data_IF_947078826417
#
_entry.id   IF_947078826417
#
_cell.length_a   1.000
_cell.length_b   1.000
_cell.length_c   1.000
_cell.angle_alpha   90.00
_cell.angle_beta   90.00
_cell.angle_gamma   90.00
#
_symmetry.space_group_name_H-M   'P 1'
#
loop_
_entity.id
_entity.type
_entity.pdbx_description
1 polymer ?
#
# COMPACT_ATOMS: atom_id res chain seq x y z
N UNK A 1 -68.87 -1.74 5.51
CA UNK A 1 -69.21 -3.03 6.67
C UNK A 1 -70.16 -4.40 5.74
N UNK A 2 -69.84 -5.49 6.34
CA UNK A 2 -69.99 -6.76 6.35
C UNK A 2 -69.28 -7.45 4.60
N UNK A 3 -68.02 -8.41 4.96
CA UNK A 3 -68.15 -9.68 5.38
C UNK A 3 -68.29 -10.73 4.38
N UNK A 4 -67.98 -11.57 3.90
CA UNK A 4 -66.83 -12.56 4.36
C UNK A 4 -66.48 -13.35 3.23
N UNK A 5 -65.48 -13.81 3.30
CA UNK A 5 -64.17 -15.15 2.37
C UNK A 5 -65.21 -16.21 2.70
N UNK A 6 -65.55 -17.38 1.42
CA UNK A 6 -65.14 -18.64 1.81
C UNK A 6 -64.63 -19.14 -0.10
N UNK A 7 -63.12 -19.67 0.26
CA UNK A 7 -62.68 -20.96 0.74
C UNK A 7 -63.06 -22.21 -0.34
N UNK A 8 -62.46 -22.31 -0.83
CA UNK A 8 -61.60 -23.58 -1.56
C UNK A 8 -63.00 -24.61 -1.92
N UNK A 9 -63.19 -25.25 -3.28
CA UNK A 9 -63.35 -27.18 -3.53
C UNK A 9 -62.47 -27.06 -4.94
N UNK A 10 -61.41 -28.35 -4.83
CA UNK A 10 -60.37 -29.05 -5.51
C UNK A 10 -61.00 -29.39 -6.77
N UNK A 11 -60.49 -29.59 -7.87
CA UNK A 11 -61.24 -30.64 -9.03
C UNK A 11 -59.67 -31.12 -9.39
N UNK A 12 -59.41 -32.47 -8.97
CA UNK A 12 -58.52 -33.23 -9.43
C UNK A 12 -58.46 -33.95 -11.19
N UNK A 13 -57.35 -34.43 -11.60
CA UNK A 13 -56.97 -34.93 -12.77
C UNK A 13 -55.84 -35.73 -12.46
N UNK A 14 -55.55 -36.65 -11.98
CA UNK A 14 -54.61 -37.95 -12.40
C UNK A 14 -54.17 -38.42 -13.77
N UNK A 15 -52.70 -39.18 -13.41
CA UNK A 15 -51.96 -39.71 -14.38
C UNK A 15 -51.21 -38.92 -15.09
N UNK A 16 -49.80 -39.76 -15.45
CA UNK A 16 -49.06 -40.77 -14.43
C UNK A 16 -47.49 -40.62 -14.66
N UNK A 17 -47.19 -41.55 -13.50
CA UNK A 17 -45.70 -41.70 -13.28
C UNK A 17 -45.34 -43.22 -13.84
N UNK A 18 -44.35 -42.53 -14.62
CA UNK A 18 -43.44 -44.09 -14.81
C UNK A 18 -42.37 -43.48 -14.78
N UNK A 19 -41.76 -43.66 -13.07
CA UNK A 19 -40.54 -44.29 -12.75
C UNK A 19 -39.75 -45.33 -12.71
N UNK A 20 -38.94 -45.84 -13.62
CA UNK A 20 -37.88 -47.00 -13.34
C UNK A 20 -36.55 -46.58 -13.80
N UNK A 21 -35.70 -46.61 -12.76
CA UNK A 21 -35.02 -46.95 -11.94
C UNK A 21 -33.57 -47.53 -11.94
N UNK A 22 -32.37 -47.44 -11.34
CA UNK A 22 -31.68 -48.12 -11.45
C UNK A 22 -31.15 -49.64 -10.94
N UNK A 23 -30.47 -50.39 -11.55
CA UNK A 23 -30.37 -51.62 -10.91
C UNK A 23 -28.63 -52.22 -11.36
N UNK A 24 -28.31 -52.68 -10.36
CA UNK A 24 -26.66 -53.21 -10.21
C UNK A 24 -26.25 -54.64 -10.63
N UNK A 25 -24.97 -54.79 -10.58
CA UNK A 25 -24.60 -55.85 -10.51
C UNK A 25 -23.41 -56.54 -11.77
N UNK A 26 -22.33 -56.64 -11.51
CA UNK A 26 -21.18 -57.92 -11.56
C UNK A 26 -20.91 -58.69 -12.63
N UNK A 27 -19.77 -58.42 -12.96
CA UNK A 27 -18.83 -59.43 -13.20
C UNK A 27 -16.97 -58.99 -13.55
N UNK A 28 -16.37 -60.07 -13.00
CA UNK A 28 -14.73 -59.68 -13.23
C UNK A 28 -14.58 -60.54 -14.59
N UNK A 29 -13.00 -60.65 -14.37
CA UNK A 29 -11.94 -61.06 -13.30
C UNK A 29 -10.45 -60.83 -13.37
N UNK A 30 -9.54 -61.16 -12.40
CA UNK A 30 -8.19 -60.44 -12.63
C UNK A 30 -7.48 -61.64 -13.47
N UNK A 31 -5.98 -60.98 -14.11
CA UNK A 31 -4.73 -62.37 -13.28
C UNK A 31 -3.68 -61.54 -12.65
N UNK A 32 -3.13 -62.16 -11.48
CA UNK A 32 -2.02 -62.04 -11.13
C UNK A 32 -1.46 -63.56 -11.17
N UNK A 33 -0.68 -64.15 -11.21
CA UNK A 33 0.88 -63.71 -10.67
C UNK A 33 2.48 -63.61 -10.81
N UNK A 34 3.33 -63.55 -10.45
CA UNK A 34 4.91 -63.81 -10.75
C UNK A 34 5.91 -62.91 -9.83
N UNK A 35 6.45 -63.85 -8.48
CA UNK A 35 7.19 -63.47 -7.39
C UNK A 35 8.43 -64.07 -7.43
N UNK A 36 9.44 -63.78 -6.57
CA UNK A 36 10.69 -64.18 -6.53
C UNK A 36 11.70 -64.13 -7.00
N UNK A 37 13.22 -64.18 -6.50
CA UNK A 37 13.63 -64.03 -5.57
C UNK A 37 15.34 -62.87 -5.84
N UNK A 38 15.59 -62.10 -4.36
CA UNK A 38 16.21 -62.40 -3.28
C UNK A 38 18.04 -62.09 -3.66
N UNK A 39 18.52 -61.12 -2.74
CA UNK A 39 19.83 -61.62 -1.89
C UNK A 39 20.14 -60.78 -1.13
N UNK A 40 20.48 -60.58 -0.08
CA UNK A 40 20.74 -59.59 1.23
C UNK A 40 22.37 -60.02 1.54
N UNK A 41 22.53 -59.55 2.99
CA UNK A 41 22.57 -57.77 3.14
C UNK A 41 24.12 -57.51 3.91
N UNK A 42 23.23 -56.15 5.08
CA UNK A 42 24.55 -55.61 6.31
C UNK A 42 25.99 -55.17 5.73
N UNK A 43 25.91 -54.06 6.70
CA UNK A 43 26.42 -53.80 7.86
C UNK A 43 26.91 -52.36 8.49
N UNK A 44 25.56 -51.56 8.90
CA UNK A 44 26.10 -51.34 10.59
C UNK A 44 26.92 -50.27 10.61
N UNK A 45 26.26 -48.83 10.97
CA UNK A 45 26.51 -48.22 11.76
C UNK A 45 27.66 -47.19 12.41
N UNK A 46 28.00 -45.70 13.31
CA UNK A 46 27.32 -45.12 13.18
C UNK A 46 28.16 -43.48 13.87
N UNK A 47 27.47 -42.39 14.36
CA UNK A 47 28.17 -41.91 14.84
C UNK A 47 28.73 -40.48 14.36
N UNK A 48 28.91 -38.81 14.64
CA UNK A 48 28.20 -38.16 15.75
C UNK A 48 29.16 -36.53 15.61
N UNK A 49 28.49 -36.02 15.38
CA UNK A 49 28.76 -34.74 16.11
C UNK A 49 30.13 -33.50 16.18
N UNK A 50 30.07 -32.49 15.61
CA UNK A 50 30.21 -31.29 16.45
C UNK A 50 32.03 -30.17 16.24
N UNK A 51 31.81 -29.33 16.13
CA UNK A 51 32.79 -28.11 16.32
C UNK A 51 33.84 -27.74 15.29
N UNK A 52 33.48 -26.52 15.16
CA UNK A 52 33.94 -25.21 14.43
C UNK A 52 35.85 -25.06 14.21
N UNK A 53 35.72 -24.68 13.81
CA UNK A 53 37.25 -23.24 13.44
C UNK A 53 38.05 -23.81 12.67
N UNK A 54 38.16 -22.27 11.81
CA UNK A 54 39.45 -21.92 11.32
C UNK A 54 40.13 -21.87 9.68
N UNK A 55 40.48 -21.56 8.40
CA UNK A 55 40.96 -20.21 8.40
C UNK A 55 40.69 -19.38 7.36
N UNK A 56 41.22 -18.45 7.14
CA UNK A 56 41.21 -17.49 5.86
C UNK A 56 41.37 -18.07 4.18
N UNK A 57 41.12 -16.53 3.48
CA UNK A 57 41.50 -15.34 2.81
C UNK A 57 40.48 -14.92 2.08
N UNK A 58 40.46 -13.12 2.08
CA UNK A 58 40.67 -12.51 0.93
C UNK A 58 40.07 -12.77 -0.66
N UNK A 59 38.70 -11.69 -0.77
CA UNK A 59 38.87 -10.83 -1.94
C UNK A 59 38.00 -9.35 -1.78
N UNK A 60 39.17 -8.29 -2.04
CA UNK A 60 39.42 -6.86 -2.06
C UNK A 60 37.76 -6.82 -2.67
N UNK A 61 37.01 -5.81 -2.28
CA UNK A 61 36.46 -4.46 -3.22
C UNK A 61 36.09 -3.64 -2.42
N UNK A 62 36.76 -2.29 -2.82
CA UNK A 62 36.32 -0.98 -3.11
C UNK A 62 36.79 -0.13 -4.21
N UNK A 63 36.26 1.41 -4.86
CA UNK A 63 35.00 2.12 -4.33
C UNK A 63 33.84 2.21 -4.81
N UNK A 64 32.69 2.27 -4.34
CA UNK A 64 31.31 2.89 -4.62
C UNK A 64 31.55 3.80 -3.72
N UNK A 65 31.77 5.35 -4.55
CA UNK A 65 30.98 6.61 -3.86
C UNK A 65 29.61 6.77 -3.62
N UNK A 66 28.92 7.08 -3.06
CA UNK A 66 28.91 7.00 -1.48
C UNK A 66 28.68 8.62 -0.93
N UNK A 67 28.40 9.47 -1.70
CA UNK A 67 28.43 10.73 -1.29
C UNK A 67 27.22 11.30 0.03
N UNK A 68 26.21 10.82 -0.02
CA UNK A 68 25.29 10.47 0.62
C UNK A 68 25.13 9.54 1.66
N UNK A 69 25.48 8.31 1.65
CA UNK A 69 25.28 7.15 2.67
C UNK A 69 26.89 7.09 3.14
N UNK A 70 28.04 7.75 3.17
CA UNK A 70 29.16 7.92 3.62
C UNK A 70 29.34 9.37 4.10
N UNK A 71 28.42 9.65 4.93
CA UNK A 71 29.48 10.66 5.94
C UNK A 71 28.75 10.45 7.51
N UNK A 72 28.87 9.51 8.07
CA UNK A 72 29.36 8.79 9.12
C UNK A 72 30.05 6.88 9.17
N UNK A 73 31.18 7.36 8.33
CA UNK A 73 32.17 6.15 8.73
C UNK A 73 32.98 6.70 8.91
N UNK A 74 33.32 6.41 10.63
CA UNK A 74 34.68 6.94 11.16
C UNK A 74 34.74 7.98 11.97
N UNK A 75 34.38 8.04 13.06
CA UNK A 75 35.33 9.04 14.22
C UNK A 75 34.31 10.28 15.08
N UNK A 76 33.32 10.40 14.77
CA UNK A 76 32.24 10.89 15.78
C UNK A 76 31.35 10.26 16.71
N UNK A 77 30.88 9.13 16.48
CA UNK A 77 30.31 8.34 18.02
C UNK A 77 30.77 7.24 18.62
N UNK A 78 31.62 7.52 19.85
CA UNK A 78 32.21 6.72 20.35
C UNK A 78 31.81 4.88 20.84
N UNK A 79 30.51 4.70 20.45
CA UNK A 79 30.02 3.50 20.37
C UNK A 79 28.65 3.88 19.52
N UNK A 80 28.18 2.31 19.01
CA UNK A 80 27.39 2.81 17.67
C UNK A 80 26.12 1.27 18.62
N UNK A 81 25.25 1.55 18.79
CA UNK A 81 23.89 0.52 19.42
C UNK A 81 22.68 0.55 18.06
N UNK A 82 21.70 -0.87 18.51
CA UNK A 82 21.08 -1.26 18.20
C UNK A 82 19.93 -0.92 19.39
N UNK A 83 18.29 -1.02 19.69
CA UNK A 83 17.66 -1.04 20.07
C UNK A 83 17.81 -0.69 21.37
N UNK A 84 18.07 0.51 21.86
CA UNK A 84 19.01 1.26 22.81
C UNK A 84 17.79 1.68 23.79
N UNK A 85 16.69 1.40 23.99
CA UNK A 85 15.45 1.65 24.79
C UNK A 85 15.08 0.34 25.90
N UNK A 86 16.32 -1.08 25.67
CA UNK A 86 16.47 -2.53 26.24
C UNK A 86 17.57 -2.25 27.07
N UNK A 87 18.40 -1.06 26.67
CA UNK A 87 19.63 -1.55 27.54
C UNK A 87 19.95 -0.34 28.22
N UNK A 88 20.57 -0.65 29.42
CA UNK A 88 21.07 0.59 30.90
C UNK A 88 22.46 1.17 30.49
N UNK A 89 22.67 1.81 29.57
CA UNK A 89 24.07 2.63 29.14
C UNK A 89 24.50 3.32 29.93
N UNK A 90 25.60 3.00 30.89
CA UNK A 90 26.27 4.49 31.64
C UNK A 90 26.88 5.74 30.82
N UNK A 91 26.84 6.68 31.09
CA UNK A 91 27.52 7.34 30.12
C UNK A 91 28.20 8.60 30.66
N UNK A 92 29.59 8.30 30.12
CA UNK A 92 30.54 9.40 31.06
C UNK A 92 30.69 10.62 29.94
N UNK A 93 30.70 11.95 30.61
CA UNK A 93 30.88 13.54 30.13
C UNK A 93 31.55 13.18 28.63
N UNK A 94 31.96 12.46 28.29
CA UNK A 94 33.22 12.46 26.66
C UNK A 94 32.76 11.46 25.78
N UNK A 95 31.52 10.65 25.29
CA UNK A 95 30.75 9.63 24.71
C UNK A 95 29.46 10.26 23.91
N UNK A 96 30.07 9.47 22.97
CA UNK A 96 28.59 9.60 21.72
C UNK A 96 28.32 8.68 21.66
N UNK A 97 27.23 8.31 21.40
CA UNK A 97 26.50 6.96 21.06
C UNK A 97 25.52 7.27 19.78
N UNK A 98 25.75 6.30 18.94
CA UNK A 98 24.58 6.28 17.45
C UNK A 98 23.76 4.87 17.60
N UNK A 99 22.30 5.58 17.79
CA UNK A 99 21.27 4.24 17.73
C UNK A 99 21.35 3.94 16.02
N UNK A 100 21.31 2.66 15.78
CA UNK A 100 21.34 2.59 14.15
C UNK A 100 20.23 2.14 14.02
N UNK A 101 18.92 1.81 14.89
CA UNK A 101 17.65 1.68 14.57
C UNK A 101 16.64 2.92 14.27
N UNK A 102 17.02 3.31 15.10
CA UNK A 102 16.38 5.01 14.88
C UNK A 102 17.61 6.18 14.28
N UNK A 103 18.59 5.84 13.70
CA UNK A 103 19.37 6.59 13.11
C UNK A 103 19.28 7.84 14.02
N UNK A 104 19.48 7.95 14.88
CA UNK A 104 19.75 8.97 15.73
C UNK A 104 21.15 8.95 16.69
N UNK A 105 21.74 10.45 16.46
CA UNK A 105 23.38 10.52 17.46
C UNK A 105 22.71 11.32 18.49
N UNK A 106 23.64 10.55 19.55
CA UNK A 106 23.22 11.16 20.89
C UNK A 106 24.61 11.53 21.77
N UNK A 107 24.30 12.38 22.25
CA UNK A 107 25.57 13.25 22.90
C UNK A 107 25.34 12.98 24.98
N UNK A 108 26.26 12.29 25.55
CA UNK A 108 26.73 12.43 26.99
C UNK A 108 26.80 13.38 27.34
N UNK A 109 25.72 14.21 28.27
CA UNK A 109 26.26 15.62 28.96
C UNK A 109 25.57 15.10 30.77
N UNK A 110 26.87 15.33 31.57
CA UNK A 110 26.74 13.95 32.56
C UNK A 110 26.12 13.10 32.63
N UNK A 111 24.99 12.55 33.12
CA UNK A 111 24.60 10.87 32.90
C UNK A 111 23.30 11.43 32.23
N UNK A 112 23.19 12.54 31.33
CA UNK A 112 22.23 12.31 30.75
C UNK A 112 22.37 12.28 29.23
N UNK A 113 21.85 11.70 28.27
CA UNK A 113 21.55 11.69 26.88
C UNK A 113 20.90 12.43 25.93
N UNK A 114 21.58 13.57 25.25
CA UNK A 114 20.68 15.12 24.63
C UNK A 114 21.12 14.20 23.45
N UNK A 115 19.62 14.12 22.46
CA UNK A 115 19.84 14.19 21.15
C UNK A 115 20.20 15.42 19.75
N UNK A 116 21.16 15.37 19.57
CA UNK A 116 21.72 16.32 18.46
C UNK A 116 21.61 15.95 17.30
N UNK A 117 21.09 17.24 16.86
CA UNK A 117 20.87 17.66 15.07
C UNK A 117 22.23 17.46 13.92
N UNK A 118 21.74 16.45 13.04
CA UNK A 118 22.92 15.72 12.40
C UNK A 118 23.15 16.88 11.01
N UNK A 119 24.12 17.37 11.06
CA UNK A 119 24.45 18.30 9.68
C UNK A 119 24.64 17.52 8.58
N UNK A 120 23.67 17.56 7.48
CA UNK A 120 24.23 16.74 6.01
C UNK A 120 25.56 17.69 5.31
N UNK A 121 26.16 16.67 4.95
CA UNK A 121 27.59 17.03 4.18
C UNK A 121 27.52 17.82 2.87
N UNK A 122 27.66 18.80 2.88
CA UNK A 122 28.41 19.55 1.46
C UNK A 122 28.83 20.96 1.78
N UNK A 123 29.74 21.25 1.61
CA UNK A 123 30.85 22.74 1.36
C UNK A 123 30.13 23.98 2.13
N UNK A 124 30.33 24.13 3.30
CA UNK A 124 30.81 25.43 4.35
C UNK A 124 32.47 25.82 4.15
N UNK A 125 32.26 26.20 2.80
CA UNK A 125 33.92 26.74 2.99
C UNK A 125 33.42 28.48 2.98
N UNK A 126 33.07 29.44 3.41
CA UNK A 126 33.00 30.83 3.70
C UNK A 126 33.84 31.97 2.45
N UNK A 127 32.70 32.74 2.30
CA UNK A 127 33.49 34.19 2.13
C UNK A 127 32.34 35.22 2.37
N UNK A 128 32.69 36.16 3.24
CA UNK A 128 32.14 36.92 4.30
C UNK A 128 31.56 37.79 3.86
N UNK A 129 30.88 38.83 4.44
CA UNK A 129 29.74 39.96 3.84
C UNK A 129 30.16 41.12 3.31
N UNK A 130 29.74 41.48 2.19
CA UNK A 130 29.69 43.06 2.10
C UNK A 130 28.34 43.36 1.19
N UNK A 131 27.58 44.72 1.62
CA UNK A 131 26.76 45.39 1.25
C UNK A 131 27.10 46.14 -0.13
N UNK A 132 25.72 46.12 -0.65
CA UNK A 132 25.26 47.36 -1.47
C UNK A 132 24.76 47.10 -3.55
N UNK A 133 23.88 47.61 -3.42
CA UNK A 133 23.08 48.20 -4.43
C UNK A 133 22.86 47.88 -6.29
N UNK A 134 21.64 47.47 -6.03
CA UNK A 134 20.96 47.97 -7.44
C UNK A 134 20.86 47.67 -8.75
N UNK A 135 20.02 47.48 -9.32
CA UNK A 135 19.74 47.90 -10.62
C UNK A 135 19.76 46.91 -11.61
N UNK A 136 18.50 46.20 -12.69
CA UNK A 136 17.91 46.25 -14.00
C UNK A 136 17.85 44.59 -14.39
N UNK A 137 16.33 44.56 -14.80
CA UNK A 137 15.59 43.46 -15.51
C UNK A 137 16.30 43.48 -17.16
N UNK A 138 16.11 42.13 -17.83
CA UNK A 138 15.17 41.60 -18.67
C UNK A 138 14.70 40.32 -18.80
N UNK A 139 13.35 41.24 -19.06
CA UNK A 139 12.77 39.77 -19.34
C UNK A 139 12.73 39.37 -21.04
N UNK A 140 12.42 38.43 -21.39
CA UNK A 140 11.85 37.12 -21.12
C UNK A 140 12.79 36.22 -22.47
N UNK A 141 12.68 35.25 -22.37
CA UNK A 141 13.13 33.83 -23.32
C UNK A 141 11.90 32.80 -23.01
N UNK A 142 10.91 32.84 -24.10
CA UNK A 142 10.45 31.87 -24.69
C UNK A 142 10.89 30.39 -24.80
N UNK A 143 11.06 29.37 -23.93
CA UNK A 143 10.80 28.38 -24.56
C UNK A 143 9.41 27.41 -24.10
N UNK A 144 9.21 27.36 -25.59
CA UNK A 144 7.74 26.60 -25.69
C UNK A 144 8.16 24.80 -25.39
N UNK A 145 8.07 24.44 -24.04
CA UNK A 145 8.22 23.42 -23.85
C UNK A 145 6.58 22.62 -23.66
N UNK A 146 6.10 22.40 -24.41
CA UNK A 146 4.60 21.73 -24.00
C UNK A 146 4.53 20.66 -22.91
N UNK A 147 4.92 20.92 -21.87
CA UNK A 147 4.65 20.25 -20.13
C UNK A 147 3.40 20.16 -20.27
N UNK A 148 2.40 19.22 -20.22
CA UNK A 148 1.57 19.06 -19.48
C UNK A 148 1.05 19.48 -18.10
N UNK A 149 0.61 20.78 -18.01
CA UNK A 149 0.64 21.74 -16.73
C UNK A 149 -0.40 20.98 -16.17
N UNK A 150 0.01 20.12 -15.39
CA UNK A 150 -0.80 20.16 -14.14
C UNK A 150 -1.64 20.76 -12.98
N UNK A 151 -2.75 20.62 -13.07
CA UNK A 151 -3.91 21.55 -12.78
C UNK A 151 -4.24 21.07 -11.00
N UNK A 152 -3.76 21.42 -10.52
CA UNK A 152 -4.28 21.33 -8.45
C UNK A 152 -5.27 22.15 -8.48
N UNK A 153 -5.95 21.91 -7.58
CA UNK A 153 -7.00 22.52 -6.65
C UNK A 153 -7.12 21.73 -5.41
N UNK A 154 -8.94 22.75 -4.87
CA UNK A 154 -8.81 21.85 -3.23
C UNK A 154 -10.33 21.58 -2.98
N UNK A 155 -10.43 20.73 -2.95
CA UNK A 155 -12.44 20.06 -1.94
C UNK A 155 -11.78 20.41 -0.35
N UNK A 156 -12.86 21.03 0.01
CA UNK A 156 -13.59 21.15 1.67
C UNK A 156 -14.91 20.41 1.64
N UNK A 157 -14.67 19.86 2.15
CA UNK A 157 -16.14 18.37 2.51
C UNK A 157 -16.51 19.36 3.83
N UNK A 158 -17.79 19.64 3.36
CA UNK A 158 -18.73 20.37 4.37
C UNK A 158 -19.04 19.87 5.73
N UNK A 159 -18.91 18.60 5.19
CA UNK A 159 -20.03 17.68 6.35
C UNK A 159 -18.52 17.54 7.81
N UNK A 160 -17.28 17.61 7.48
CA UNK A 160 -16.24 17.55 8.70
C UNK A 160 -15.62 18.98 8.13
N UNK A 161 -15.35 19.81 7.64
CA UNK A 161 -14.68 21.00 7.72
C UNK A 161 -13.07 20.11 6.61
N UNK A 162 -12.70 19.22 6.34
CA UNK A 162 -11.80 18.52 6.21
C UNK A 162 -11.53 19.02 3.90
N UNK A 163 -10.33 19.67 4.22
CA UNK A 163 -9.05 19.78 3.01
C UNK A 163 -8.77 18.91 2.23
N UNK A 164 -8.89 18.62 1.03
CA UNK A 164 -8.32 17.19 0.27
C UNK A 164 -8.28 18.26 -0.95
N UNK A 165 -6.66 17.93 -1.16
CA UNK A 165 -6.14 18.03 -2.07
C UNK A 165 -6.97 17.38 -3.48
N UNK A 166 -6.77 18.34 -4.81
CA UNK A 166 -7.41 17.55 -5.90
C UNK A 166 -6.32 18.32 -7.24
N UNK A 167 -6.96 17.22 -8.16
CA UNK A 167 -5.95 17.07 -9.80
C UNK A 167 -6.90 16.84 -10.58
N UNK A 168 -6.62 17.58 -12.15
CA UNK A 168 -7.01 17.42 -12.83
C UNK A 168 -6.62 16.64 -13.83
N UNK A 169 -7.11 15.37 -14.38
CA UNK A 169 -6.13 14.43 -15.30
C UNK A 169 -7.13 13.77 -16.34
N UNK A 170 -6.85 14.00 -17.25
CA UNK A 170 -7.99 13.15 -18.49
C UNK A 170 -9.32 14.23 -18.52
N UNK A 171 -9.17 15.44 -17.96
CA UNK A 171 -10.49 16.22 -18.26
C UNK A 171 -11.57 16.12 -17.20
N UNK A 172 -10.76 15.24 -16.14
CA UNK A 172 -12.01 14.78 -14.69
C UNK A 172 -10.82 15.44 -13.35
N UNK A 173 -11.73 16.05 -12.45
CA UNK A 173 -11.10 16.55 -11.57
C UNK A 173 -11.06 15.15 -10.59
N UNK A 174 -10.11 14.86 -10.16
CA UNK A 174 -9.49 13.63 -8.59
C UNK A 174 -9.54 14.28 -7.35
N UNK A 175 -10.04 13.68 -6.80
CA UNK A 175 -8.83 14.21 -5.27
C UNK A 175 -7.38 13.19 -5.24
N UNK A 176 -7.01 13.79 -4.97
CA UNK A 176 -4.98 13.74 -4.98
C UNK A 176 -4.43 12.93 -3.36
N UNK A 177 -5.56 13.13 -2.54
CA UNK A 177 -5.64 12.50 -1.33
C UNK A 177 -6.60 11.37 -1.06
N UNK A 178 -6.35 10.47 -0.29
CA UNK A 178 -7.65 9.36 0.31
C UNK A 178 -8.71 9.80 0.81
N UNK A 179 -9.90 9.70 0.86
CA UNK A 179 -11.10 10.19 1.60
C UNK A 179 -11.05 9.81 3.42
N UNK A 180 -11.13 10.63 4.49
CA UNK A 180 -10.91 10.73 5.70
C UNK A 180 -11.71 11.33 6.20
N UNK A 181 -13.68 11.02 5.58
CA UNK A 181 -14.60 11.22 6.20
C UNK A 181 -14.75 10.19 7.30
N UNK A 182 -15.01 10.43 8.71
CA UNK A 182 -15.84 9.42 9.59
C UNK A 182 -17.58 9.20 9.66
N UNK A 183 -17.81 8.14 9.03
CA UNK A 183 -19.19 8.03 8.81
C UNK A 183 -19.94 7.12 9.66
N UNK A 184 -19.04 6.85 10.80
CA UNK A 184 -19.36 6.52 12.17
C UNK A 184 -21.12 7.45 12.60
N UNK A 185 -20.95 8.73 12.40
CA UNK A 185 -22.15 8.89 12.70
C UNK A 185 -23.69 9.14 11.90
N UNK A 186 -23.58 8.99 10.57
CA UNK A 186 -24.48 8.62 9.58
C UNK A 186 -24.71 7.21 9.37
N UNK A 187 -23.93 6.20 10.01
CA UNK A 187 -24.20 4.83 10.00
C UNK A 187 -25.83 4.06 11.00
N UNK A 188 -26.48 4.82 10.19
CA UNK A 188 -28.38 4.43 10.91
C UNK A 188 -28.32 2.72 11.40
N UNK A 189 -27.81 2.34 12.10
CA UNK A 189 -27.81 0.81 12.45
C UNK A 189 -26.45 0.12 12.54
N UNK A 190 -25.41 0.75 12.95
CA UNK A 190 -24.14 0.15 13.43
C UNK A 190 -23.60 -1.29 13.10
N UNK A 191 -22.97 -0.81 12.22
CA UNK A 191 -21.76 -1.94 12.04
C UNK A 191 -20.68 -0.45 11.13
N UNK A 192 -19.53 -0.08 11.95
CA UNK A 192 -18.67 1.05 11.41
C UNK A 192 -17.95 0.15 10.26
N UNK A 193 -18.12 1.29 9.34
CA UNK A 193 -17.75 0.70 7.60
C UNK A 193 -16.99 1.40 7.25
N UNK A 194 -16.43 3.07 7.91
CA UNK A 194 -14.93 3.21 7.55
C UNK A 194 -14.00 2.65 8.60
N UNK A 195 -12.56 2.58 8.53
CA UNK A 195 -11.73 2.01 9.53
C UNK A 195 -10.35 2.96 9.04
N UNK A 196 -9.71 3.33 10.53
CA UNK A 196 -7.86 3.38 10.15
C UNK A 196 -7.56 2.02 9.88
N UNK A 197 -6.39 1.85 8.88
CA UNK A 197 -5.33 0.67 8.63
C UNK A 197 -4.65 -0.12 10.16
N UNK A 198 -5.17 -0.81 10.53
CA UNK A 198 -5.10 -1.51 11.94
C UNK A 198 -5.90 -0.81 13.13
N UNK A 199 -6.26 -0.05 12.19
CA UNK A 199 -7.69 0.69 13.87
C UNK A 199 -6.22 1.73 14.33
N UNK A 200 -5.54 1.57 13.46
CA UNK A 200 -4.59 2.84 14.03
C UNK A 200 -5.01 4.74 13.72
N UNK A 201 -5.52 5.23 14.74
CA UNK A 201 -6.12 6.64 13.91
C UNK A 201 -4.35 7.21 13.51
N UNK A 202 -3.21 7.01 13.53
CA UNK A 202 -2.51 7.86 12.65
C UNK A 202 -2.50 7.52 11.31
N UNK A 203 -2.87 5.96 11.04
CA UNK A 203 -2.78 5.78 9.80
C UNK A 203 -4.27 6.22 8.85
N UNK A 204 -5.31 6.28 9.28
CA UNK A 204 -6.54 7.55 9.15
C UNK A 204 -5.84 8.85 8.71
N UNK A 205 -4.77 9.62 9.18
CA UNK A 205 -4.36 10.81 9.20
C UNK A 205 -2.87 10.65 7.65
N UNK A 206 -2.40 9.19 7.56
CA UNK A 206 -1.49 9.50 6.88
C UNK A 206 -2.32 9.04 5.81
N UNK A 207 -2.99 7.75 5.43
CA UNK A 207 -3.36 7.15 4.43
C UNK A 207 -4.73 7.48 4.18
N UNK A 208 -6.04 8.57 5.24
CA UNK A 208 -6.90 8.25 4.99
C UNK A 208 -7.82 6.83 5.53
N UNK A 209 -9.32 6.81 5.25
CA UNK A 209 -10.09 5.69 5.62
C UNK A 209 -10.08 4.18 4.71
N UNK A 210 -10.71 3.10 5.10
CA UNK A 210 -10.76 2.15 3.99
C UNK A 210 -12.12 2.27 4.49
N UNK A 211 -13.30 1.78 3.73
CA UNK A 211 -14.74 1.86 3.56
C UNK A 211 -14.71 0.67 3.12
N UNK A 212 -16.02 -0.29 3.86
CA UNK A 212 -16.72 -1.25 2.98
C UNK A 212 -17.57 -0.62 1.76
N UNK A 213 -17.97 -1.49 1.27
CA UNK A 213 -18.89 -1.20 -0.16
C UNK A 213 -20.10 -0.32 -0.12
N UNK A 214 -21.00 -1.12 1.43
CA UNK A 214 -22.01 0.20 1.38
C UNK A 214 -21.37 1.42 1.95
N UNK A 215 -20.47 1.82 2.41
CA UNK A 215 -20.17 3.09 2.86
C UNK A 215 -19.77 3.80 1.64
N UNK A 216 -18.56 3.37 1.12
CA UNK A 216 -18.24 3.80 -0.50
C UNK A 216 -19.15 4.24 -1.08
N UNK A 217 -19.96 3.44 -1.54
CA UNK A 217 -21.36 4.15 -2.53
C UNK A 217 -21.75 5.82 -1.70
N UNK A 218 -21.67 5.49 -0.72
CA UNK A 218 -22.42 7.06 -0.30
C UNK A 218 -21.84 8.37 0.28
N UNK A 219 -19.88 7.99 0.47
CA UNK A 219 -19.37 8.79 0.90
C UNK A 219 -18.89 9.84 0.81
N UNK A 220 -19.04 9.92 -1.09
CA UNK A 220 -18.34 10.95 -1.75
C UNK A 220 -19.03 12.51 -1.21
N UNK A 221 -18.33 13.41 -1.12
CA UNK A 221 -19.26 14.63 -0.66
C UNK A 221 -19.79 14.86 -2.15
N UNK A 222 -21.19 16.28 -1.98
CA UNK A 222 -21.77 16.65 -2.75
C UNK A 222 -21.16 17.05 -4.19
N UNK A 223 -21.96 17.00 -5.19
CA UNK A 223 -21.10 17.15 -6.80
C UNK A 223 -19.57 15.63 -6.71
N UNK A 224 -19.27 15.31 -5.92
CA UNK A 224 -18.33 14.36 -6.42
C UNK A 224 -19.39 12.66 -6.09
N UNK A 225 -18.53 12.14 -6.54
CA UNK A 225 -18.92 10.97 -7.13
C UNK A 225 -18.10 9.65 -7.06
N UNK A 226 -18.59 8.52 -6.26
CA UNK A 226 -17.37 7.25 -6.75
C UNK A 226 -17.03 7.30 -8.03
N UNK A 227 -15.56 6.56 -8.91
CA UNK A 227 -15.22 6.91 -9.59
C UNK A 227 -15.63 5.02 -10.61
N UNK A 228 -16.34 5.34 -11.83
CA UNK A 228 -16.60 4.10 -12.47
C UNK A 228 -15.36 3.43 -13.40
N UNK A 229 -15.49 2.54 -13.86
CA UNK A 229 -14.76 1.58 -14.11
C UNK A 229 -14.13 2.51 -15.32
N UNK A 230 -14.96 3.06 -16.35
CA UNK A 230 -14.59 4.01 -17.48
C UNK A 230 -13.44 4.92 -16.94
N UNK A 231 -14.00 5.56 -15.59
CA UNK A 231 -12.67 7.04 -15.27
C UNK A 231 -11.61 6.05 -14.93
N UNK A 232 -11.39 4.98 -14.22
CA UNK A 232 -10.50 4.36 -13.99
C UNK A 232 -8.80 4.01 -15.16
N UNK A 233 -10.02 3.55 -16.28
CA UNK A 233 -9.31 3.20 -17.42
C UNK A 233 -8.85 4.41 -18.11
N UNK A 234 -9.31 5.83 -18.00
CA UNK A 234 -9.13 6.87 -18.71
C UNK A 234 -8.41 7.87 -18.26
N UNK A 235 -8.25 7.55 -16.27
CA UNK A 235 -7.08 7.94 -15.69
C UNK A 235 -5.81 7.33 -16.20
N UNK A 236 -5.81 6.10 -16.17
CA UNK A 236 -4.69 5.06 -16.61
C UNK A 236 -4.05 5.34 -18.07
N UNK A 237 -4.95 5.66 -18.68
CA UNK A 237 -4.50 5.52 -20.37
C UNK A 237 -3.72 6.90 -20.27
N UNK A 238 -4.37 8.49 -20.01
CA UNK A 238 -3.89 9.68 -19.92
C UNK A 238 -2.50 9.60 -18.64
N UNK A 239 -2.50 8.88 -17.36
CA UNK A 239 -1.20 8.98 -16.78
C UNK A 239 -0.38 8.12 -18.12
N UNK A 240 -0.95 7.13 -18.58
CA UNK A 240 0.93 6.46 -19.65
C UNK A 240 1.01 7.36 -20.69
N UNK A 241 -0.14 7.86 -21.34
CA UNK A 241 0.36 9.02 -22.10
C UNK A 241 0.94 10.15 -22.04
N UNK A 242 0.67 10.49 -21.07
CA UNK A 242 1.24 11.94 -21.10
C UNK A 242 2.26 12.08 -20.05
N UNK A 243 2.63 11.08 -19.06
CA UNK A 243 3.87 10.99 -17.92
C UNK A 243 4.35 9.65 -17.74
N UNK A 244 4.34 8.91 -18.16
CA UNK A 244 5.06 7.58 -18.67
C UNK A 244 4.47 6.44 -18.53
N UNK A 245 4.64 5.18 -19.48
CA UNK A 245 4.07 3.45 -19.93
C UNK A 245 3.94 2.71 -18.65
N UNK A 246 4.24 3.24 -17.23
CA UNK A 246 4.45 2.20 -15.94
C UNK A 246 3.08 2.47 -14.92
N UNK A 247 2.51 3.43 -15.10
CA UNK A 247 1.94 4.14 -13.81
C UNK A 247 2.63 4.07 -12.48
N UNK A 248 3.75 4.71 -12.64
CA UNK A 248 4.77 5.35 -11.55
C UNK A 248 4.00 6.99 -11.82
N UNK A 249 3.70 7.50 -12.38
CA UNK A 249 2.56 9.02 -12.48
C UNK A 249 1.93 9.16 -11.61
N UNK A 250 1.26 7.87 -11.47
CA UNK A 250 0.13 7.79 -10.02
C UNK A 250 0.54 7.61 -8.80
N UNK A 251 1.48 7.30 -8.19
CA UNK A 251 2.19 6.91 -6.81
C UNK A 251 2.93 8.03 -6.54
N UNK A 252 2.41 7.99 -5.21
CA UNK A 252 2.98 8.58 -4.09
C UNK A 252 4.28 8.48 -4.04
N UNK A 253 5.64 9.20 -4.16
CA UNK A 253 7.01 9.33 -3.91
C UNK A 253 7.53 9.00 -3.17
N UNK A 254 8.37 7.78 -2.48
CA UNK A 254 8.96 7.65 -1.61
C UNK A 254 8.29 6.96 -0.25
N UNK A 255 6.85 6.68 -0.53
CA UNK A 255 6.00 5.61 0.26
C UNK A 255 5.48 4.04 -0.11
N UNK A 256 6.79 4.08 -1.32
CA UNK A 256 5.91 2.74 -1.80
C UNK A 256 6.97 1.80 -1.64
N UNK A 257 7.26 0.68 -0.75
CA UNK A 257 8.14 -0.22 -0.70
C UNK A 257 8.82 -1.19 -1.80
N UNK A 258 10.13 -1.11 -1.84
CA UNK A 258 10.37 -2.18 -2.58
C UNK A 258 10.52 -3.40 -2.39
N UNK A 259 9.59 -4.37 -3.34
CA UNK A 259 9.50 -5.73 -3.34
C UNK A 259 11.22 -6.59 -3.25
N UNK A 260 11.42 -7.50 -2.71
CA UNK A 260 12.79 -8.46 -2.93
C UNK A 260 12.59 -9.20 -4.31
N UNK A 261 11.36 -9.72 -4.71
CA UNK A 261 11.42 -10.41 -5.78
C UNK A 261 10.68 -9.34 -6.97
N UNK A 262 10.98 -9.34 -8.18
CA UNK A 262 10.13 -8.32 -9.79
C UNK A 262 10.77 -7.38 -9.23
N UNK A 263 10.31 -6.29 -10.78
CA UNK A 263 11.03 -5.36 -11.08
C UNK A 263 10.04 -4.20 -10.45
N UNK A 264 10.20 -3.65 -9.58
CA UNK A 264 9.91 -2.22 -9.27
C UNK A 264 9.65 -1.20 -10.01
N UNK A 265 8.59 -1.24 -9.99
CA UNK A 265 8.20 0.48 -10.74
C UNK A 265 8.11 1.32 -9.78
N UNK A 266 9.11 2.72 -10.33
CA UNK A 266 9.95 4.05 -10.01
C UNK A 266 8.82 5.18 -9.57
N UNK A 267 8.18 5.40 -8.26
CA UNK A 267 7.01 5.87 -7.73
C UNK A 267 7.64 7.78 -8.78
N UNK A 268 6.92 8.27 -9.66
CA UNK A 268 7.58 9.51 -10.08
C UNK A 268 6.26 10.63 -9.50
N UNK A 269 5.00 10.48 -8.83
CA UNK A 269 3.72 11.18 -9.07
C UNK A 269 3.86 12.28 -9.82
N UNK A 270 4.26 12.18 -11.06
CA UNK A 270 4.03 13.03 -12.43
C UNK A 270 2.67 13.47 -12.40
N UNK A 271 1.68 12.56 -12.58
CA UNK A 271 0.26 13.36 -12.76
C UNK A 271 -0.31 14.05 -11.52
N UNK A 272 0.31 14.31 -10.48
CA UNK A 272 -0.21 15.06 -8.94
C UNK A 272 -0.95 13.74 -8.45
N UNK A 273 -1.85 12.55 -9.30
CA UNK A 273 -2.88 11.76 -8.28
C UNK A 273 -2.54 11.26 -6.94
N UNK A 274 -1.42 11.24 -6.63
CA UNK A 274 -0.30 10.89 -5.25
C UNK A 274 -1.12 9.30 -4.75
N UNK A 275 -1.13 8.49 -5.28
CA UNK A 275 -1.53 7.39 -4.81
C UNK A 275 -0.79 6.97 -3.82
N UNK A 276 -1.25 6.46 -2.54
CA UNK A 276 -0.88 6.03 -1.54
C UNK A 276 -1.18 4.43 -0.86
N UNK A 277 0.44 3.74 -0.94
CA UNK A 277 0.01 1.82 -0.58
C UNK A 277 -0.55 1.69 0.71
N UNK A 278 -1.69 1.96 0.72
CA UNK A 278 -2.51 1.71 1.93
C UNK A 278 -2.76 -0.07 2.21
N UNK A 279 -2.84 -0.70 1.64
CA UNK A 279 -3.39 -2.27 1.55
C UNK A 279 -4.79 -2.06 1.63
N UNK A 280 -5.32 -3.13 2.37
CA UNK A 280 -7.04 -2.98 2.38
C UNK A 280 -7.16 -3.66 3.83
N UNK A 281 -8.70 -3.33 4.25
CA UNK A 281 -8.89 -4.25 5.63
C UNK A 281 -9.78 -5.23 5.23
N UNK A 282 -9.67 -6.32 5.71
CA UNK A 282 -10.68 -7.88 5.82
C UNK A 282 -11.60 -7.33 6.76
N UNK A 283 -12.56 -8.24 6.48
CA UNK A 283 -13.88 -8.30 7.20
C UNK A 283 -13.36 -9.00 8.50
N UNK A 284 -12.27 -9.35 8.68
CA UNK A 284 -12.36 -10.43 10.14
C UNK A 284 -11.40 -9.03 10.64
N UNK A 285 -10.78 -8.07 10.21
CA UNK A 285 -10.44 -6.90 10.71
C UNK A 285 -8.82 -6.99 10.32
N UNK A 286 -8.23 -8.04 10.02
CA UNK A 286 -6.74 -8.10 9.64
C UNK A 286 -6.32 -7.27 8.36
N UNK A 287 -5.60 -6.34 8.34
CA UNK A 287 -4.82 -5.52 7.28
C UNK A 287 -4.06 -6.17 6.68
N UNK A 288 -3.93 -5.77 5.36
CA UNK A 288 -2.30 -6.16 4.16
C UNK A 288 -2.28 -5.69 3.39
N UNK A 289 -1.31 -5.51 2.59
CA UNK A 289 -0.70 -4.73 1.19
C UNK A 289 -0.16 -3.28 1.42
N UNK A 290 0.28 -2.83 3.03
CA UNK A 290 0.62 -1.97 3.37
C UNK A 290 2.30 -1.77 2.93
N UNK A 291 2.29 -0.22 2.38
CA UNK A 291 3.84 0.33 1.52
C UNK A 291 3.83 -0.57 0.29
N UNK A 292 2.97 -1.68 -0.66
CA UNK A 292 3.48 -2.29 -1.19
C UNK A 292 1.99 -2.10 -2.35
N UNK A 293 0.77 -1.97 -2.37
CA UNK A 293 -0.53 -1.87 -2.67
C UNK A 293 -1.43 -1.08 -2.47
N UNK A 294 -2.08 -0.39 -3.57
CA UNK A 294 -3.26 0.52 -2.86
C UNK A 294 -4.65 -0.06 -3.72
N UNK A 295 -5.88 0.21 -2.87
CA UNK A 295 -7.05 -0.21 -3.08
C UNK A 295 -7.95 0.41 -3.62
N UNK A 296 -8.70 0.81 -4.50
CA UNK A 296 -9.76 2.20 -4.50
C UNK A 296 -11.28 1.49 -5.35
N UNK A 297 -12.25 1.74 -4.24
CA UNK A 297 -13.19 1.46 -5.06
C UNK A 297 -13.24 2.20 -6.28
N UNK A 298 -14.32 1.32 -6.76
CA UNK A 298 -15.02 1.78 -7.84
C UNK A 298 -16.03 0.83 -8.71
N UNK A 299 -16.56 1.78 -9.72
CA UNK A 299 -18.30 1.09 -10.02
C UNK A 299 -18.27 0.44 -11.13
N UNK A 300 -18.57 -0.13 -11.49
CA UNK A 300 -18.89 -1.24 -12.93
C UNK A 300 -20.45 -1.88 -12.96
N UNK A 301 -21.66 -1.22 -13.72
CA UNK A 301 -22.49 -1.72 -14.55
C UNK A 301 -23.43 -2.31 -13.01
N UNK A 302 -23.67 -0.89 -11.85
CA UNK A 302 -24.31 -1.34 -10.89
C UNK A 302 -23.36 -2.37 -9.42
N UNK A 303 -22.20 -2.76 -9.88
CA UNK A 303 -21.69 -3.06 -9.30
C UNK A 303 -20.41 -2.70 -8.76
N UNK A 304 -19.79 -2.69 -7.53
CA UNK A 304 -18.32 -2.24 -6.93
C UNK A 304 -17.95 -3.44 -6.76
N UNK A 305 -16.02 -2.73 -7.19
CA UNK A 305 -14.82 -3.74 -7.10
C UNK A 305 -13.96 -2.54 -7.09
N UNK A 306 -12.66 -3.23 -6.17
CA UNK A 306 -10.99 -3.15 -6.56
C UNK A 306 -10.55 -2.81 -7.52
N UNK A 307 -9.62 -1.45 -7.48
CA UNK A 307 -8.92 -0.88 -8.49
C UNK A 307 -7.82 -1.22 -7.33
N UNK A 308 -7.03 -2.09 -7.76
CA UNK A 308 -5.28 -1.93 -7.25
C UNK A 308 -4.05 -1.52 -8.24
N UNK A 309 -3.59 -0.31 -7.51
CA UNK A 309 -1.96 -0.41 -8.12
C UNK A 309 -1.11 -0.54 -6.93
N UNK A 310 0.01 -1.62 -7.75
CA UNK A 310 0.52 -2.50 -7.28
C UNK A 310 2.25 -1.82 -7.11
N UNK A 311 3.21 -1.79 -6.12
CA UNK A 311 4.36 -1.38 -6.60
C UNK A 311 5.22 -2.07 -7.94
N UNK A 312 4.41 -3.08 -8.69
CA UNK A 312 4.98 -4.30 -9.18
C UNK A 312 4.34 -3.93 -10.49
N UNK A 313 3.19 -3.88 -10.73
CA UNK A 313 2.36 -3.64 -12.34
C UNK A 313 1.53 -2.25 -11.87
N UNK A 314 1.00 -2.62 -13.11
CA UNK A 314 -0.20 -0.96 -13.65
C UNK A 314 -1.63 -1.47 -12.55
N UNK A 315 -2.32 -0.20 -12.55
CA UNK A 315 -3.72 -0.18 -12.19
C UNK A 315 -4.61 -1.56 -12.72
N UNK A 316 -4.83 -2.00 -12.00
CA UNK A 316 -6.02 -3.44 -12.43
C UNK A 316 -7.27 -3.02 -11.77
N UNK A 317 -8.33 -3.75 -12.35
CA UNK A 317 -9.19 -4.24 -11.64
C UNK A 317 -9.56 -5.73 -11.36
N UNK A 318 -9.73 -5.82 -9.75
CA UNK A 318 -9.70 -6.88 -9.42
C UNK A 318 -11.36 -7.41 -9.49
N UNK A 319 -11.10 -9.02 -9.09
CA UNK A 319 -12.72 -9.73 -9.41
C UNK A 319 -12.82 -9.78 -7.64
N UNK A 320 -14.15 -9.41 -7.29
CA UNK A 320 -14.90 -9.25 -6.09
C UNK A 320 -14.92 -10.16 -4.96
N UNK A 321 -14.57 -10.39 -3.86
CA UNK A 321 -15.55 -11.02 -3.18
C UNK A 321 -16.49 -10.45 -2.67
N UNK A 322 -17.59 -9.99 -2.85
CA UNK A 322 -18.61 -8.98 -2.03
C UNK A 322 -18.23 -9.01 -0.77
N UNK A 323 -18.35 -7.81 0.34
CA UNK A 323 -18.62 -7.85 1.08
C UNK A 323 -17.88 -8.36 2.55
N UNK A 324 -16.22 -8.71 1.64
CA UNK A 324 -15.43 -8.95 2.53
C UNK A 324 -13.85 -8.23 3.02
N UNK A 325 -14.27 -6.80 2.09
CA UNK A 325 -12.99 -6.20 2.25
C UNK A 325 -13.54 -4.37 2.41
N UNK A 326 -12.74 -3.79 2.84
CA UNK A 326 -12.40 -2.16 3.20
C UNK A 326 -11.18 -1.64 2.16
N UNK A 327 -11.51 -0.60 1.41
CA UNK A 327 -10.53 -0.52 0.42
C UNK A 327 -10.75 1.25 0.45
N UNK A 328 -9.52 2.53 0.41
CA UNK A 328 -9.71 3.28 -0.22
C UNK A 328 -10.47 4.02 -0.94
N UNK A 329 -11.20 5.07 -0.77
CA UNK A 329 -11.77 6.11 -1.80
C UNK A 329 -11.09 7.47 -2.51
N UNK A 330 -11.46 7.38 -3.39
CA UNK A 330 -10.95 8.54 -3.95
C UNK A 330 -12.24 8.78 -4.99
N UNK A 331 -12.70 9.90 -4.78
CA UNK A 331 -13.88 10.57 -5.34
C UNK A 331 -13.33 11.45 -6.76
N UNK A 332 -14.18 11.49 -7.52
CA UNK A 332 -13.51 11.97 -8.94
C UNK A 332 -14.82 13.02 -9.18
N UNK A 333 -14.70 14.06 -10.03
CA UNK A 333 -15.27 14.96 -10.34
C UNK A 333 -15.72 15.45 -11.93
N UNK A 334 -16.51 15.36 -12.52
CA UNK A 334 -16.57 15.65 -14.32
C UNK A 334 -16.27 17.25 -14.35
#
# INVERSE_FOLDING_TARGET
MNLKKFSTATAALAFGIALVACDDSSSGPSPEPGSSESLGPSDVTPMSSDDETSVSSSSAAAPASSAAKECFKDGMASITVRNMERKNITCPNTMTIYDYDLQILYKCVGDALIETDMAPCGDASSVTPQSSSSSKIPEPVEGSSSGSLVEYGTLTDSRDGKNYKTVVIGGKTWMAENLNFDNSATATGSIDSSFCYDGIPANCEKYGRLYQEYAATAVCPEGWRLPTASDWRDLTTTAKSEFGDNNGSLRAVGEWENTIFGDNVTATNASGFSALPAGYRAKTGECDGEGTKAYFWGEDNMNHYAWILSNQYDMEKESMQRGYFAYAVRCVKD
#
